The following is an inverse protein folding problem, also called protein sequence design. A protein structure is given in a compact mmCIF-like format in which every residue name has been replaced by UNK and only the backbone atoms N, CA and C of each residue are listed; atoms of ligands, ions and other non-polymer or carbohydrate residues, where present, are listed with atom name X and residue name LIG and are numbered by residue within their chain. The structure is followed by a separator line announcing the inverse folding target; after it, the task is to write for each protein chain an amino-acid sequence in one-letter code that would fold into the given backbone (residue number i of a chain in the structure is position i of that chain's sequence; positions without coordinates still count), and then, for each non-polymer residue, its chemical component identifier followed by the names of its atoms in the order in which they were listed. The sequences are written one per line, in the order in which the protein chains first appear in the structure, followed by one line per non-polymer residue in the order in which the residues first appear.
data_IF_914117183177
#
_entry.id   IF_914117183177
#
_cell.length_a   1.000
_cell.length_b   1.000
_cell.length_c   1.000
_cell.angle_alpha   90.00
_cell.angle_beta   90.00
_cell.angle_gamma   90.00
#
_symmetry.space_group_name_H-M   'P 1'
#
loop_
_entity.id
_entity.type
_entity.pdbx_description
1 polymer ?
#
# COMPACT_ATOMS: atom_id res chain seq x y z
N UNK A 1 19.12 25.66 3.94
CA UNK A 1 19.51 24.96 3.50
C UNK A 1 18.50 23.50 3.32
N UNK A 2 17.92 23.11 2.12
CA UNK A 2 16.88 22.09 2.22
C UNK A 2 17.92 20.72 2.02
N UNK A 3 16.77 19.97 2.97
CA UNK A 3 17.90 18.77 2.87
C UNK A 3 17.42 17.55 1.78
N UNK A 4 18.36 17.88 1.14
CA UNK A 4 18.32 17.21 -0.02
C UNK A 4 18.59 15.99 0.40
N UNK A 5 18.04 14.67 0.74
CA UNK A 5 18.11 13.67 1.23
C UNK A 5 16.76 12.68 1.76
N UNK A 6 16.95 11.60 0.91
CA UNK A 6 15.57 10.44 1.54
C UNK A 6 14.24 11.29 0.60
N UNK A 7 13.75 12.06 0.32
CA UNK A 7 12.51 12.36 0.48
C UNK A 7 12.50 13.95 -0.68
N UNK A 8 12.72 13.71 -2.01
CA UNK A 8 11.73 14.81 -2.89
C UNK A 8 10.78 14.74 -2.60
N UNK A 9 10.23 16.32 -2.71
CA UNK A 9 8.93 16.49 -2.44
C UNK A 9 8.56 16.82 -4.26
N UNK A 10 7.49 16.32 -4.83
CA UNK A 10 7.31 16.42 -5.74
C UNK A 10 5.43 17.02 -5.80
N UNK A 11 5.02 18.29 -6.67
CA UNK A 11 3.90 18.66 -7.04
C UNK A 11 3.11 17.87 -5.80
N UNK A 12 1.53 18.04 -6.00
CA UNK A 12 0.61 17.59 -4.79
C UNK A 12 0.67 16.58 -4.13
N UNK A 13 1.60 16.87 -2.87
CA UNK A 13 1.57 15.70 -2.18
C UNK A 13 2.36 14.59 -2.24
N UNK A 14 2.91 14.01 -3.76
CA UNK A 14 3.94 13.30 -3.73
C UNK A 14 5.39 13.02 -3.02
N UNK A 15 5.69 11.76 -2.41
CA UNK A 15 7.06 11.83 -1.45
C UNK A 15 7.31 10.71 -2.21
N UNK A 16 8.88 11.35 -2.79
CA UNK A 16 10.09 9.93 -3.39
C UNK A 16 10.72 9.55 -2.96
N UNK A 17 10.63 8.60 -2.61
CA UNK A 17 11.90 7.63 -1.80
C UNK A 17 12.86 6.95 -3.02
N UNK A 18 14.55 7.29 -3.16
CA UNK A 18 15.59 6.73 -3.53
C UNK A 18 16.45 5.72 -2.87
N UNK A 19 16.12 4.77 -2.96
CA UNK A 19 17.19 3.50 -2.33
C UNK A 19 17.92 2.64 -3.28
N UNK A 20 19.00 2.41 -2.86
CA UNK A 20 19.70 1.32 -3.29
C UNK A 20 19.82 -0.18 -2.16
N UNK A 21 19.53 -1.05 -2.78
CA UNK A 21 19.25 -2.06 -2.00
C UNK A 21 20.64 -2.84 -1.87
N UNK A 22 21.16 -3.06 -0.70
CA UNK A 22 22.28 -3.70 -0.18
C UNK A 22 22.08 -5.15 -0.34
N UNK A 23 22.99 -6.18 -0.81
CA UNK A 23 22.71 -7.22 -0.70
C UNK A 23 23.71 -8.07 0.76
N UNK A 24 22.60 -8.18 1.69
CA UNK A 24 22.81 -8.56 2.95
C UNK A 24 23.26 -7.16 4.19
N UNK A 25 22.61 -6.33 4.34
CA UNK A 25 22.79 -4.94 4.79
C UNK A 25 21.85 -4.27 4.62
N UNK A 26 21.49 -3.42 5.43
CA UNK A 26 20.26 -2.08 4.75
C UNK A 26 20.37 -1.42 4.05
N UNK A 27 18.99 -1.13 3.51
CA UNK A 27 19.06 -0.22 2.07
C UNK A 27 19.55 1.07 2.54
N UNK A 28 20.46 1.75 1.53
CA UNK A 28 21.09 3.23 1.70
C UNK A 28 19.95 4.18 0.89
N UNK A 29 19.88 5.14 0.89
CA UNK A 29 19.05 6.58 0.88
C UNK A 29 20.00 7.16 -0.22
N UNK A 30 19.50 8.03 -1.08
CA UNK A 30 19.90 9.30 -1.98
C UNK A 30 20.03 10.29 -1.05
N UNK A 31 21.35 10.48 -0.78
CA UNK A 31 21.69 11.54 0.49
C UNK A 31 22.22 13.01 -0.21
N UNK A 32 22.71 12.41 -1.51
CA UNK A 32 23.17 14.14 -2.48
C UNK A 32 25.23 13.61 -1.96
N UNK A 33 25.71 13.05 -1.32
CA UNK A 33 26.74 12.83 -1.07
C UNK A 33 27.24 12.54 -2.04
N UNK A 34 26.90 10.56 -2.25
CA UNK A 34 27.03 9.91 -3.07
C UNK A 34 26.49 9.46 -4.41
N UNK A 35 27.79 8.97 -5.75
CA UNK A 35 27.21 10.11 -6.77
C UNK A 35 26.77 8.20 -7.19
N UNK A 36 25.29 8.11 -7.26
CA UNK A 36 24.90 6.30 -7.94
C UNK A 36 25.52 6.30 -9.28
N UNK A 37 27.00 6.50 -9.58
CA UNK A 37 27.61 6.30 -11.24
C UNK A 37 27.36 4.82 -11.62
N UNK A 38 26.99 3.95 -11.21
CA UNK A 38 26.72 2.30 -10.92
C UNK A 38 28.64 1.88 -11.41
N UNK A 39 29.49 2.60 -11.30
CA UNK A 39 30.89 2.07 -11.86
C UNK A 39 31.35 0.70 -10.22
N UNK A 40 30.39 0.70 -9.25
CA UNK A 40 30.50 0.37 -8.27
C UNK A 40 28.87 -0.40 -7.51
N UNK A 41 28.38 -1.22 -7.78
CA UNK A 41 27.20 -1.43 -6.82
C UNK A 41 27.43 -1.36 -5.45
N UNK A 42 26.41 -1.03 -4.60
CA UNK A 42 26.70 -1.02 -3.13
C UNK A 42 26.83 -1.93 -2.28
N UNK A 43 26.06 -3.25 -3.23
CA UNK A 43 25.68 -4.53 -3.02
C UNK A 43 27.23 -5.25 -2.77
N UNK A 44 28.24 -4.36 -3.08
CA UNK A 44 29.97 -4.80 -2.66
C UNK A 44 29.75 -6.38 -3.68
N UNK A 45 29.37 -6.71 -4.86
CA UNK A 45 29.32 -7.63 -6.06
C UNK A 45 28.79 -7.24 -7.25
N UNK A 46 30.23 -6.98 -8.02
CA UNK A 46 30.36 -7.00 -9.28
C UNK A 46 29.64 -8.00 -9.90
N UNK A 47 29.13 -9.34 -9.38
CA UNK A 47 28.60 -10.04 -10.37
C UNK A 47 26.79 -10.30 -10.01
N UNK A 48 26.86 -8.77 -9.35
CA UNK A 48 24.67 -8.76 -9.15
C UNK A 48 24.61 -7.02 -9.70
N UNK A 49 23.93 -6.63 -10.64
CA UNK A 49 23.69 -5.10 -11.46
C UNK A 49 23.13 -4.71 -9.77
N UNK A 50 23.45 -3.01 -9.73
CA UNK A 50 22.83 -2.30 -8.63
C UNK A 50 21.38 -2.24 -8.77
N UNK A 51 20.57 -2.61 -7.60
CA UNK A 51 19.13 -2.73 -7.83
C UNK A 51 18.72 -1.00 -7.13
N UNK A 52 18.36 -0.42 -8.04
CA UNK A 52 17.67 1.13 -7.39
C UNK A 52 15.97 0.75 -7.29
N UNK A 53 15.40 1.36 -6.14
CA UNK A 53 14.17 1.25 -5.84
C UNK A 53 13.63 2.70 -5.55
N UNK A 54 12.84 3.11 -6.54
CA UNK A 54 11.95 4.17 -6.58
C UNK A 54 10.62 4.25 -5.96
N UNK A 55 10.51 4.64 -4.30
CA UNK A 55 8.40 4.55 -4.23
C UNK A 55 8.32 5.86 -4.07
N UNK A 56 7.09 6.07 -4.76
CA UNK A 56 6.14 7.03 -4.79
C UNK A 56 4.93 7.04 -3.82
N UNK A 57 4.84 7.57 -2.73
CA UNK A 57 3.91 7.74 -1.38
C UNK A 57 2.86 9.08 -1.74
N UNK A 58 1.60 8.31 -1.52
CA UNK A 58 0.83 9.60 -1.19
C UNK A 58 -0.78 9.02 -1.02
N UNK A 59 -1.51 9.98 -0.79
CA UNK A 59 -3.14 9.34 -1.02
C UNK A 59 -3.60 8.87 -1.86
N UNK A 60 -4.02 8.04 -2.13
CA UNK A 60 -5.32 6.82 -2.90
C UNK A 60 -5.87 7.56 -3.89
N UNK A 61 -6.51 8.55 -3.62
CA UNK A 61 -7.17 9.85 -4.77
C UNK A 61 -6.34 10.87 -5.19
N UNK A 62 -5.72 11.09 -4.84
CA UNK A 62 -4.41 12.13 -5.71
C UNK A 62 -3.37 11.70 -6.19
N UNK A 63 -2.87 10.14 -5.98
CA UNK A 63 -1.43 10.02 -6.65
C UNK A 63 -1.66 9.30 -7.73
N UNK A 64 -1.26 9.75 -8.97
CA UNK A 64 -1.05 9.62 -10.26
C UNK A 64 -0.29 8.50 -10.66
N UNK A 65 -0.99 7.39 -11.03
CA UNK A 65 0.18 6.82 -12.05
C UNK A 65 0.34 7.86 -13.49
N UNK A 66 1.69 7.47 -13.74
CA UNK A 66 2.54 8.26 -15.19
C UNK A 66 3.18 7.37 -15.78
N UNK A 67 2.46 7.28 -16.88
CA UNK A 67 3.53 5.81 -17.54
C UNK A 67 4.64 6.44 -18.11
N UNK A 68 5.29 7.74 -18.18
CA UNK A 68 7.17 8.53 -18.49
C UNK A 68 7.42 7.71 -18.00
N UNK A 69 7.28 7.61 -16.10
CA UNK A 69 8.18 6.77 -15.40
C UNK A 69 8.38 5.10 -15.61
N UNK A 70 7.42 4.36 -16.68
CA UNK A 70 7.65 2.99 -17.55
C UNK A 70 8.79 3.15 -17.90
N UNK A 71 8.82 4.17 -18.79
CA UNK A 71 9.78 4.37 -20.34
C UNK A 71 11.25 4.84 -19.60
N UNK A 72 11.26 5.76 -18.22
CA UNK A 72 12.44 6.06 -17.93
C UNK A 72 13.00 4.73 -17.36
N UNK A 73 12.41 3.69 -16.85
CA UNK A 73 12.77 2.60 -16.17
C UNK A 73 13.08 1.18 -17.33
N UNK A 74 12.00 1.14 -18.28
CA UNK A 74 12.28 0.25 -19.52
C UNK A 74 14.15 0.84 -19.84
N UNK A 75 14.60 1.96 -19.88
CA UNK A 75 15.54 2.57 -20.27
C UNK A 75 16.86 2.42 -19.20
N UNK A 76 16.12 2.58 -17.99
CA UNK A 76 17.38 2.21 -16.99
C UNK A 76 17.77 0.95 -16.59
N UNK A 77 16.93 -0.21 -16.75
CA UNK A 77 17.21 -1.73 -17.12
C UNK A 77 17.87 -2.33 -18.21
N UNK A 78 17.81 -1.28 -19.68
CA UNK A 78 18.76 -1.59 -20.48
C UNK A 78 20.39 -0.96 -20.41
N UNK A 79 19.96 0.14 -19.58
CA UNK A 79 21.37 -0.06 -18.75
C UNK A 79 22.29 -1.03 -18.09
N UNK A 80 21.31 -2.62 -18.11
CA UNK A 80 21.85 -3.52 -16.91
C UNK A 80 21.58 -3.25 -15.52
N UNK A 81 21.08 -2.12 -15.26
CA UNK A 81 20.60 -1.88 -13.73
C UNK A 81 19.61 -2.27 -13.56
N UNK A 82 19.23 -2.91 -12.37
CA UNK A 82 17.89 -3.88 -11.82
C UNK A 82 17.35 -2.71 -11.26
N UNK A 83 16.09 -2.51 -11.73
CA UNK A 83 15.29 -1.56 -11.04
C UNK A 83 14.02 -1.38 -10.93
N UNK A 84 13.37 -1.13 -9.65
CA UNK A 84 12.23 -1.47 -9.06
C UNK A 84 11.31 0.21 -8.80
N UNK A 85 10.11 -0.13 -9.85
CA UNK A 85 9.46 0.94 -9.07
C UNK A 85 8.30 0.69 -7.90
N UNK A 86 8.34 1.38 -7.07
CA UNK A 86 6.84 1.29 -5.99
C UNK A 86 5.83 2.42 -5.69
N UNK A 87 4.79 1.94 -6.70
CA UNK A 87 3.57 3.26 -6.08
C UNK A 87 3.08 2.81 -4.79
N UNK A 88 3.05 3.59 -3.67
CA UNK A 88 2.38 2.95 -2.45
C UNK A 88 0.79 3.86 -1.84
N UNK A 89 -0.06 3.81 -1.80
CA UNK A 89 -1.11 4.33 -1.99
C UNK A 89 -1.73 4.34 -0.39
N UNK A 90 -1.72 5.36 0.26
CA UNK A 90 -2.09 5.27 1.35
C UNK A 90 -3.56 6.06 1.86
N UNK A 91 -4.45 5.42 1.98
CA UNK A 91 -5.84 5.30 2.80
C UNK A 91 -5.75 5.26 4.38
N UNK A 92 -6.64 6.31 4.89
CA UNK A 92 -7.39 5.42 5.99
C UNK A 92 -8.30 5.00 6.01
N UNK A 93 -9.08 4.65 7.24
CA UNK A 93 -10.33 3.63 7.42
C UNK A 93 -11.63 4.78 7.72
N UNK A 94 -11.06 6.27 7.97
CA UNK A 94 -12.06 7.01 7.84
C UNK A 94 -12.32 7.43 6.03
N UNK A 95 -11.45 7.65 5.34
CA UNK A 95 -11.94 7.98 4.05
C UNK A 95 -12.86 6.55 3.17
N UNK A 96 -13.31 5.35 3.85
CA UNK A 96 -14.00 4.54 3.04
C UNK A 96 -15.55 4.82 4.48
N UNK A 97 -16.02 3.50 3.77
CA UNK A 97 -17.33 2.93 4.60
C UNK A 97 -16.83 1.65 5.48
N UNK A 98 -16.87 1.51 6.81
CA UNK A 98 -17.05 0.38 7.60
C UNK A 98 -18.70 -0.09 7.61
N UNK A 99 -18.07 -1.86 7.65
CA UNK A 99 -19.35 -2.61 7.71
C UNK A 99 -18.88 -3.37 8.87
N UNK A 100 -20.12 -3.65 9.26
CA UNK A 100 -20.42 -4.65 11.01
C UNK A 100 -20.06 -3.54 11.91
N UNK A 101 -19.57 -4.22 13.55
CA UNK A 101 -18.58 -3.41 13.93
C UNK A 101 -17.69 -3.57 14.44
N UNK A 102 -17.06 -2.20 13.25
CA UNK A 102 -15.98 -1.41 13.08
C UNK A 102 -14.33 -2.64 13.67
N UNK A 103 -13.56 -2.08 12.97
CA UNK A 103 -11.99 -2.31 13.30
C UNK A 103 -12.19 -1.60 14.38
N UNK A 104 -11.97 -1.94 15.54
CA UNK A 104 -11.91 -1.38 17.43
C UNK A 104 -12.96 -0.83 17.17
N UNK A 105 -14.04 -0.70 17.99
CA UNK A 105 -15.06 0.10 18.62
C UNK A 105 -14.55 0.74 19.66
N UNK A 106 -14.95 2.23 20.24
CA UNK A 106 -14.91 2.66 21.71
C UNK A 106 -15.46 2.14 22.51
N UNK A 107 -16.26 1.27 22.43
CA UNK A 107 -16.55 -0.11 23.46
C UNK A 107 -16.09 -1.09 23.93
N UNK A 108 -14.77 -0.97 22.97
CA UNK A 108 -13.52 -2.12 23.06
C UNK A 108 -12.32 -1.93 22.49
N UNK A 109 -12.34 -0.63 23.40
CA UNK A 109 -10.94 -0.19 23.28
C UNK A 109 -9.65 -0.55 24.08
N UNK A 110 -10.25 -1.58 25.04
CA UNK A 110 -9.10 -2.38 25.96
C UNK A 110 -9.19 -1.58 27.99
N UNK A 111 -9.69 -0.60 27.90
CA UNK A 111 -9.93 0.04 28.91
C UNK A 111 -10.48 -0.62 30.18
N UNK A 112 -10.98 -1.35 29.88
CA UNK A 112 -11.86 -2.50 30.66
C UNK A 112 -11.40 -3.25 31.33
N UNK A 113 -11.61 -4.13 32.70
CA UNK A 113 -10.67 -5.18 33.68
C UNK A 113 -11.09 -6.80 32.62
N UNK A 114 -10.61 -6.92 31.89
CA UNK A 114 -10.23 -8.45 31.17
C UNK A 114 -10.66 -9.73 32.13
N UNK A 115 -11.60 -9.55 32.90
CA UNK A 115 -11.67 -10.78 33.89
C UNK A 115 -12.45 -11.79 33.11
N UNK A 116 -12.20 -13.01 33.62
CA UNK A 116 -12.82 -14.08 32.34
C UNK A 116 -14.28 -14.43 32.86
N UNK A 117 -14.67 -13.28 33.23
CA UNK A 117 -16.80 -13.34 33.19
C UNK A 117 -17.19 -12.54 31.95
N UNK A 118 -16.50 -12.03 30.96
CA UNK A 118 -16.95 -11.61 29.82
C UNK A 118 -17.00 -12.37 28.11
N UNK A 119 -17.85 -12.30 27.72
CA UNK A 119 -17.59 -13.14 26.75
C UNK A 119 -16.75 -12.70 25.73
N UNK A 120 -15.78 -11.93 26.07
CA UNK A 120 -15.27 -10.65 25.40
C UNK A 120 -13.45 -11.08 25.53
N UNK A 121 -13.31 -12.40 25.75
CA UNK A 121 -11.94 -12.66 25.60
C UNK A 121 -11.06 -12.25 24.54
N UNK A 122 -9.84 -11.42 24.61
CA UNK A 122 -8.84 -11.43 23.47
C UNK A 122 -9.04 -10.89 21.72
N UNK A 123 -9.64 -12.84 21.77
CA UNK A 123 -9.76 -12.62 20.21
C UNK A 123 -11.11 -12.27 19.76
N UNK A 124 -12.15 -12.55 20.41
CA UNK A 124 -13.44 -11.90 19.86
C UNK A 124 -13.76 -10.00 19.87
N UNK A 125 -13.05 -9.55 20.54
CA UNK A 125 -12.45 -7.76 20.99
C UNK A 125 -11.52 -7.14 19.78
N UNK A 126 -11.42 -8.13 18.42
CA UNK A 126 -10.44 -7.16 17.16
C UNK A 126 -10.72 -8.60 16.19
N UNK A 127 -11.48 -8.01 15.46
CA UNK A 127 -11.57 -8.22 13.91
C UNK A 127 -10.80 -7.64 13.59
N UNK A 128 -10.25 -8.28 12.92
CA UNK A 128 -8.56 -8.29 11.90
C UNK A 128 -9.17 -8.39 10.45
N UNK A 129 -9.06 -7.95 9.95
CA UNK A 129 -8.77 -8.08 8.94
C UNK A 129 -8.05 -9.66 8.39
N UNK A 130 -8.23 -10.09 7.47
CA UNK A 130 -7.72 -11.45 6.80
C UNK A 130 -7.36 -11.48 5.47
N UNK A 131 -8.08 -10.75 4.97
CA UNK A 131 -8.25 -11.26 3.30
C UNK A 131 -8.19 -9.24 3.17
N UNK A 132 -7.81 -8.89 2.11
CA UNK A 132 -7.47 -7.76 1.53
C UNK A 132 -8.00 -8.32 -0.42
N UNK A 133 -9.13 -7.24 -1.01
CA UNK A 133 -9.65 -7.72 -2.46
C UNK A 133 -9.47 -6.36 -2.54
N UNK A 134 -8.99 -6.82 -4.32
CA UNK A 134 -8.86 -5.56 -4.95
C UNK A 134 -10.23 -5.67 -6.57
N UNK A 135 -10.90 -4.97 -6.75
CA UNK A 135 -11.74 -5.23 -7.74
C UNK A 135 -12.21 -3.61 -9.04
N UNK A 136 -12.67 -3.70 -10.01
CA UNK A 136 -12.61 -2.97 -10.92
C UNK A 136 -14.47 -2.40 -10.78
N UNK A 137 -15.28 -2.83 -10.00
CA UNK A 137 -16.46 -2.20 -9.51
C UNK A 137 -16.74 -0.95 -9.42
N UNK A 138 -15.87 -0.22 -8.90
CA UNK A 138 -16.03 0.57 -7.61
C UNK A 138 -15.74 2.12 -8.61
N UNK A 139 -16.16 2.22 -9.84
CA UNK A 139 -16.33 3.46 -10.78
C UNK A 139 -17.76 3.17 -11.40
N UNK A 140 -18.46 4.45 -11.14
CA UNK A 140 -19.90 4.76 -12.10
C UNK A 140 -19.67 6.00 -13.20
N UNK A 141 -19.44 5.80 -13.73
CA UNK A 141 -19.26 6.91 -15.49
C UNK A 141 -18.01 7.40 -15.12
N UNK A 142 -17.06 6.85 -14.99
CA UNK A 142 -15.61 7.01 -14.38
C UNK A 142 -15.48 7.59 -12.92
N UNK A 143 -16.01 8.04 -12.26
CA UNK A 143 -15.94 8.59 -11.10
C UNK A 143 -16.34 7.23 -10.12
N UNK A 144 -15.36 7.16 -8.74
CA UNK A 144 -15.55 6.54 -7.44
C UNK A 144 -16.91 6.52 -6.72
N UNK A 145 -17.73 5.27 -7.12
CA UNK A 145 -19.04 5.36 -6.69
C UNK A 145 -18.78 5.49 -4.86
N UNK A 146 -19.91 6.44 -4.18
CA UNK A 146 -19.94 6.46 -2.84
C UNK A 146 -20.47 4.91 -2.86
N UNK A 147 -19.93 4.15 -1.16
CA UNK A 147 -19.99 2.53 -0.75
C UNK A 147 -21.11 2.64 0.03
N UNK A 148 -21.86 2.08 -0.10
CA UNK A 148 -23.77 1.80 0.61
C UNK A 148 -23.87 1.17 1.35
N UNK A 149 -24.69 1.51 2.28
CA UNK A 149 -24.67 0.26 3.59
C UNK A 149 -24.88 -1.43 3.33
N UNK A 150 -25.77 -1.19 1.70
CA UNK A 150 -26.19 -2.88 1.90
C UNK A 150 -24.94 -3.33 0.90
N UNK A 151 -23.73 -2.76 0.62
CA UNK A 151 -22.67 -3.76 -0.17
C UNK A 151 -22.32 -4.69 0.62
N UNK A 152 -21.86 -5.95 0.32
CA UNK A 152 -21.68 -7.00 0.95
C UNK A 152 -20.18 -7.92 0.44
N UNK A 153 -19.66 -7.07 -0.64
CA UNK A 153 -18.47 -7.25 -1.08
C UNK A 153 -18.00 -5.96 -2.17
N UNK A 154 -16.60 -6.45 -3.05
CA UNK A 154 -16.36 -5.43 -4.03
C UNK A 154 -17.90 -5.46 -5.46
N UNK A 155 -17.82 -4.55 -6.26
CA UNK A 155 -18.47 -4.38 -7.61
C UNK A 155 -18.25 -5.66 -8.47
N UNK A 156 -17.23 -5.58 -8.49
CA UNK A 156 -16.32 -6.82 -9.46
C UNK A 156 -14.87 -7.02 -8.46
N UNK A 157 -15.05 -7.86 -7.87
CA UNK A 157 -13.23 -8.58 -7.10
C UNK A 157 -12.81 -9.22 -8.34
N UNK A 158 -11.41 -8.94 -8.81
CA UNK A 158 -10.47 -9.38 -9.61
C UNK A 158 -9.17 -9.96 -8.63
N UNK A 159 -9.15 -9.47 -7.43
CA UNK A 159 -7.68 -10.29 -7.06
C UNK A 159 -8.06 -10.02 -5.29
N UNK A 160 -7.86 -11.23 -4.59
CA UNK A 160 -7.96 -11.42 -3.40
C UNK A 160 -6.73 -12.31 -2.47
N UNK A 161 -6.12 -11.60 -1.69
CA UNK A 161 -4.93 -12.26 -0.50
C UNK A 161 -5.06 -11.80 0.73
N UNK A 162 -4.30 -12.10 1.50
CA UNK A 162 -3.80 -12.16 2.64
C UNK A 162 -2.88 -11.16 3.22
N UNK A 163 -3.89 -10.07 4.24
CA UNK A 163 -3.31 -8.85 4.79
C UNK A 163 -2.18 -8.72 5.57
N UNK A 164 -1.45 -7.83 5.17
CA UNK A 164 -0.38 -7.92 6.17
C UNK A 164 -0.06 -7.11 6.98
N UNK A 165 -0.63 -7.25 8.85
CA UNK A 165 -0.62 -6.65 9.77
C UNK A 165 0.27 -6.09 10.38
N UNK A 166 0.55 -4.42 10.49
CA UNK A 166 1.70 -3.77 10.93
C UNK A 166 0.95 -3.38 12.20
N UNK A 167 1.95 -3.11 13.45
CA UNK A 167 1.48 -2.63 14.60
C UNK A 167 2.41 -1.79 15.51
N UNK A 168 2.82 -0.34 15.13
CA UNK A 168 3.42 0.71 15.46
C UNK A 168 3.60 0.42 17.31
N UNK A 169 4.53 1.23 17.66
CA UNK A 169 4.73 1.13 19.28
C UNK A 169 3.29 2.07 20.11
N UNK A 170 2.66 3.43 19.29
CA UNK A 170 1.76 3.93 19.22
C UNK A 170 0.14 3.30 19.11
N UNK A 171 0.34 2.21 19.18
CA UNK A 171 -1.26 1.30 18.90
C UNK A 171 -1.78 1.88 17.65
N UNK A 172 -1.46 2.39 16.49
CA UNK A 172 -1.73 2.56 15.30
C UNK A 172 -1.04 1.12 14.49
N UNK A 173 -2.55 0.74 13.65
CA UNK A 173 -2.65 -0.48 13.25
C UNK A 173 -2.42 -0.12 11.23
N UNK A 174 -1.46 -1.13 10.58
CA UNK A 174 -1.63 -0.69 8.86
C UNK A 174 -1.94 -2.51 8.59
N UNK A 175 -2.88 -2.00 7.75
CA UNK A 175 -3.50 -3.15 6.71
C UNK A 175 -2.36 -2.86 5.58
N UNK A 176 -1.61 -3.49 5.32
CA UNK A 176 -0.99 -3.48 4.25
C UNK A 176 -0.94 -4.78 2.99
N UNK A 177 -0.57 -4.32 2.02
CA UNK A 177 -0.14 -5.50 0.62
C UNK A 177 0.46 -5.20 -0.36
N UNK A 178 0.91 -5.82 -0.98
CA UNK A 178 1.65 -5.37 -2.43
C UNK A 178 1.03 -6.25 -3.76
N UNK A 179 0.96 -5.79 -4.55
CA UNK A 179 0.36 -6.41 -5.94
C UNK A 179 1.77 -6.48 -6.67
N UNK A 180 1.86 -7.60 -7.20
CA UNK A 180 3.20 -7.77 -7.85
C UNK A 180 3.17 -7.84 -8.88
N UNK A 181 4.33 -7.19 -9.85
CA UNK A 181 4.17 -6.81 -10.94
C UNK A 181 3.78 -8.08 -11.83
N UNK A 182 4.03 -9.09 -11.58
CA UNK A 182 3.01 -10.42 -12.30
C UNK A 182 1.70 -10.34 -11.84
N UNK A 183 1.46 -9.85 -10.87
CA UNK A 183 -0.40 -9.98 -10.48
C UNK A 183 -1.18 -8.73 -11.42
N UNK A 184 -2.29 -8.75 -11.28
CA UNK A 184 -3.14 -7.86 -11.82
C UNK A 184 -3.10 -6.78 -13.46
N UNK A 185 -1.84 -7.91 -14.08
CA UNK A 185 -1.97 -6.83 -15.28
C UNK A 185 -3.03 -6.81 -15.44
N UNK A 186 -3.56 -5.83 -16.92
CA UNK A 186 -4.15 -5.22 -17.23
C UNK A 186 -5.36 -4.98 -17.10
N UNK A 187 -5.73 -5.05 -15.47
CA UNK A 187 -6.85 -4.20 -14.56
C UNK A 187 -6.64 -2.69 -14.37
N UNK A 188 -7.48 -2.20 -13.95
CA UNK A 188 -7.76 -0.83 -13.59
C UNK A 188 -8.24 -1.32 -12.01
N UNK A 189 -7.11 -1.20 -11.16
CA UNK A 189 -8.08 -1.72 -9.76
C UNK A 189 -8.88 0.12 -9.38
N UNK A 190 -10.22 -0.07 -8.70
CA UNK A 190 -10.86 0.95 -8.28
C UNK A 190 -11.43 0.99 -7.03
N UNK A 191 -11.30 -0.14 -6.46
CA UNK A 191 -11.84 -0.69 -5.53
C UNK A 191 -11.13 -1.55 -4.63
N UNK A 192 -11.03 -1.34 -3.08
CA UNK A 192 -10.24 -1.74 -2.34
C UNK A 192 -11.13 -2.30 -0.60
N UNK A 193 -11.53 -3.94 -0.83
CA UNK A 193 -11.90 -3.96 0.82
C UNK A 193 -11.33 -4.52 1.58
N UNK A 194 -11.50 -4.72 2.73
CA UNK A 194 -11.26 -5.47 3.97
C UNK A 194 -12.30 -6.78 4.24
N UNK A 195 -11.52 -8.05 4.30
CA UNK A 195 -12.43 -8.97 4.66
C UNK A 195 -12.02 -9.84 6.03
N UNK A 196 -13.00 -10.59 6.58
CA UNK A 196 -12.76 -10.99 7.94
C UNK A 196 -12.51 -12.52 7.27
N UNK A 197 -12.23 -13.52 8.09
CA UNK A 197 -12.12 -14.73 8.13
C UNK A 197 -12.73 -15.58 7.41
N UNK A 198 -14.15 -15.19 7.44
CA UNK A 198 -15.11 -16.08 7.40
C UNK A 198 -15.87 -15.20 5.64
N UNK A 199 -14.82 -14.12 5.46
CA UNK A 199 -15.14 -13.58 4.10
C UNK A 199 -16.41 -12.14 4.54
N UNK A 200 -16.62 -11.90 5.54
CA UNK A 200 -17.41 -11.02 5.46
C UNK A 200 -17.04 -9.41 5.80
N UNK A 201 -17.38 -8.55 4.49
CA UNK A 201 -17.13 -7.39 3.92
C UNK A 201 -16.69 -6.31 5.60
N UNK A 202 -15.77 -5.71 5.69
CA UNK A 202 -15.08 -4.90 7.02
C UNK A 202 -15.20 -3.65 6.87
N UNK A 203 -14.08 -3.70 5.36
CA UNK A 203 -14.04 -1.78 4.61
C UNK A 203 -14.27 -1.87 3.19
N UNK A 204 -14.89 -0.69 2.75
CA UNK A 204 -14.66 -0.89 1.72
C UNK A 204 -14.60 0.97 1.18
N UNK A 205 -13.50 0.86 -0.08
CA UNK A 205 -13.23 2.28 -0.53
C UNK A 205 -12.88 2.24 -1.89
N UNK A 206 -13.38 3.08 -2.56
CA UNK A 206 -13.39 3.37 -4.30
C UNK A 206 -12.56 4.63 -4.04
N UNK A 207 -11.52 4.55 -5.30
CA UNK A 207 -10.67 5.94 -5.36
C UNK A 207 -10.88 5.20 -6.97
N UNK A 208 -9.96 6.35 -7.77
CA UNK A 208 -9.91 7.05 -9.04
C UNK A 208 -9.13 5.74 -9.99
N UNK A 209 -9.05 5.23 -10.62
CA UNK A 209 -8.51 3.18 -11.43
C UNK A 209 -7.20 3.80 -11.45
N UNK A 210 -6.73 3.05 -10.73
CA UNK A 210 -4.82 2.82 -11.02
C UNK A 210 -4.55 1.89 -11.84
N UNK A 211 -4.39 1.79 -13.25
CA UNK A 211 -4.07 0.77 -13.97
C UNK A 211 -3.02 0.06 -13.51
N UNK A 212 -2.74 -1.21 -13.87
CA UNK A 212 -1.72 -1.92 -14.05
C UNK A 212 -0.80 -2.67 -14.86
N UNK A 213 -0.32 -2.19 -14.91
CA UNK A 213 0.99 -3.10 -15.86
C UNK A 213 1.92 -4.11 -14.96
N UNK A 214 3.05 -4.60 -16.05
CA UNK A 214 3.89 -5.39 -15.83
C UNK A 214 5.53 -5.08 -15.31
N UNK A 215 5.80 -3.63 -14.97
CA UNK A 215 6.92 -3.00 -14.45
C UNK A 215 6.32 -2.43 -13.41
N UNK A 216 5.39 -2.23 -13.00
CA UNK A 216 5.50 -1.39 -11.30
C UNK A 216 4.88 -2.26 -10.50
N UNK A 217 4.97 -2.36 -9.07
CA UNK A 217 4.68 -2.29 -7.71
C UNK A 217 3.72 -1.93 -7.27
N UNK A 218 2.76 -2.81 -6.77
CA UNK A 218 2.07 -1.33 -6.28
C UNK A 218 1.75 -1.99 -4.55
N UNK A 219 2.16 -1.03 -3.68
CA UNK A 219 1.62 -1.01 -2.42
C UNK A 219 0.57 -0.52 -1.72
N UNK A 220 -0.15 -0.87 -0.90
CA UNK A 220 -1.27 -0.42 -0.90
C UNK A 220 -1.43 -0.63 1.16
N UNK A 221 -1.34 0.41 1.56
CA UNK A 221 -1.38 0.96 2.81
C UNK A 221 -2.55 1.40 3.01
N UNK A 222 -3.80 1.09 4.34
CA UNK A 222 -4.76 1.26 5.03
C UNK A 222 -4.50 1.47 6.29
N UNK A 223 -4.53 2.49 6.64
CA UNK A 223 -4.02 3.50 8.04
C UNK A 223 -5.29 3.29 8.69
N UNK A 224 -5.58 2.38 10.05
CA UNK A 224 -6.51 2.72 11.14
C UNK A 224 -6.45 3.56 11.39
N UNK A 225 -7.85 4.11 11.54
CA UNK A 225 -7.77 5.34 12.12
C UNK A 225 -9.55 5.14 12.79
N UNK A 226 -9.96 5.57 13.84
CA UNK A 226 -11.14 5.47 14.67
C UNK A 226 -11.55 6.97 15.11
N UNK A 227 -12.65 7.11 15.16
CA UNK A 227 -13.31 9.02 15.21
C UNK A 227 -14.48 8.25 16.88
#
# INVERSE_FOLDING_TARGET
MNEIGSQILAGTGTLYEIQELCYGGLPMFLDGNSTFNGEYPLSGNTKRPATIRVIFTGSIDTVVVTPEFNQAMAQIRAGGVNSIISYRFETSTLDGRLYGSALRTTSLDGAWSLDGSTILSGNNTRILPYEIAFGTGGTNLGEPRIPQPGDTGLGNEVFRKLVEIQTDPDGSRFFKTTVKQTELIGYGIDEIGLFDEDGGLLFLKTFPSKPKDNLILYEFVIKEEFV
#
